data_IF_590583640206
#
_entry.id   IF_590583640206
#
_cell.length_a   1.000
_cell.length_b   1.000
_cell.length_c   1.000
_cell.angle_alpha   90.00
_cell.angle_beta   90.00
_cell.angle_gamma   90.00
#
_symmetry.space_group_name_H-M   'P 1'
#
loop_
_entity.id
_entity.type
_entity.pdbx_description
1 polymer ?
#
# COMPACT_ATOMS: atom_id res chain seq x y z
N UNK A 1 12.19 -25.11 -5.53
CA UNK A 1 11.54 -24.79 -3.93
C UNK A 1 10.23 -24.96 -3.88
N UNK A 2 9.55 -25.77 -2.93
CA UNK A 2 8.29 -25.86 -2.18
C UNK A 2 7.68 -25.48 -0.88
N UNK A 3 6.44 -25.17 -0.96
CA UNK A 3 5.90 -24.33 0.23
C UNK A 3 4.37 -24.86 0.02
N UNK A 4 3.31 -24.22 0.84
CA UNK A 4 2.27 -24.58 1.17
C UNK A 4 0.99 -23.65 0.44
N UNK A 5 2.35 -22.50 0.96
CA UNK A 5 1.70 -20.82 0.22
C UNK A 5 3.15 -20.09 -0.33
N UNK A 6 2.51 -19.40 -1.68
CA UNK A 6 3.02 -18.57 -2.41
C UNK A 6 2.95 -17.47 -2.13
N UNK A 7 3.33 -16.55 -1.77
CA UNK A 7 2.51 -14.75 -2.01
C UNK A 7 3.45 -14.15 -2.56
N UNK A 8 3.12 -13.76 -3.72
CA UNK A 8 3.58 -12.67 -5.08
C UNK A 8 3.35 -11.37 -4.20
N UNK A 9 4.64 -10.33 -4.16
CA UNK A 9 4.98 -8.88 -3.57
C UNK A 9 4.85 -8.90 -1.91
N UNK A 10 5.69 -8.39 -1.20
CA UNK A 10 5.48 -8.17 0.02
C UNK A 10 5.40 -6.44 0.10
N UNK A 11 4.28 -6.39 -0.52
CA UNK A 11 3.66 -4.74 -0.17
C UNK A 11 2.45 -4.97 1.36
N UNK A 12 1.50 -3.65 1.18
CA UNK A 12 0.93 -3.80 2.00
C UNK A 12 -0.18 -5.18 2.35
N UNK A 13 -0.75 -5.30 2.07
CA UNK A 13 -1.41 -6.62 1.91
C UNK A 13 -0.91 -8.00 2.08
N UNK A 14 0.42 -8.06 1.16
CA UNK A 14 1.23 -8.92 1.54
C UNK A 14 1.78 -9.68 2.29
N UNK A 15 2.49 -8.40 3.31
CA UNK A 15 2.86 -8.37 4.50
C UNK A 15 2.24 -9.01 5.29
N UNK A 16 0.57 -8.75 5.79
CA UNK A 16 -0.54 -9.18 6.53
C UNK A 16 -0.84 -10.45 5.97
N UNK A 17 -0.93 -10.76 5.11
CA UNK A 17 -1.24 -12.31 4.32
C UNK A 17 -0.21 -12.90 5.09
N UNK A 18 1.29 -13.12 4.65
CA UNK A 18 2.34 -13.80 5.10
C UNK A 18 2.54 -13.96 6.87
N UNK A 19 1.96 -13.05 7.94
CA UNK A 19 1.58 -12.56 9.10
C UNK A 19 0.78 -13.89 9.75
N UNK A 20 -0.56 -13.90 8.61
CA UNK A 20 -1.54 -14.69 9.11
C UNK A 20 -1.52 -15.81 8.82
N UNK A 21 -0.56 -16.14 7.56
CA UNK A 21 -0.92 -17.84 7.06
C UNK A 21 0.39 -18.71 7.70
N UNK A 22 1.23 -17.73 8.27
CA UNK A 22 2.42 -18.38 9.13
C UNK A 22 1.87 -18.74 10.76
N UNK A 23 1.06 -18.16 11.06
CA UNK A 23 0.76 -17.64 12.17
C UNK A 23 1.11 -18.87 13.34
N UNK A 24 0.42 -19.93 12.76
CA UNK A 24 0.03 -21.30 13.36
C UNK A 24 1.16 -21.89 13.37
N UNK A 25 2.24 -22.12 12.95
CA UNK A 25 3.45 -22.81 12.39
C UNK A 25 3.32 -24.07 11.54
N UNK A 26 2.21 -23.98 11.04
CA UNK A 26 1.67 -25.23 10.36
C UNK A 26 1.93 -25.16 8.72
N UNK A 27 2.02 -24.11 8.00
CA UNK A 27 2.12 -23.82 6.96
C UNK A 27 3.54 -23.25 6.18
N UNK A 28 3.73 -23.78 5.36
CA UNK A 28 5.48 -23.53 5.27
C UNK A 28 4.69 -22.02 4.12
N UNK A 29 5.32 -20.75 3.90
CA UNK A 29 5.04 -19.56 3.51
C UNK A 29 5.83 -18.96 2.88
N UNK A 30 5.95 -18.87 1.23
CA UNK A 30 7.39 -18.28 1.11
C UNK A 30 6.58 -16.75 0.05
N UNK A 31 7.35 -15.35 0.42
CA UNK A 31 7.26 -13.94 0.65
C UNK A 31 8.12 -13.27 -0.43
N UNK A 32 7.67 -13.42 -1.84
CA UNK A 32 8.41 -12.80 -3.13
C UNK A 32 8.26 -11.66 -3.02
N UNK A 33 9.17 -10.71 -2.90
CA UNK A 33 9.48 -9.07 -3.42
C UNK A 33 10.56 -8.96 -4.09
N UNK A 34 9.81 -7.95 -5.21
CA UNK A 34 10.74 -7.51 -6.34
C UNK A 34 11.77 -6.68 -5.86
N UNK A 35 11.63 -5.42 -4.75
CA UNK A 35 12.16 -4.99 -4.58
C UNK A 35 13.36 -4.95 -3.15
N UNK A 36 14.17 -4.03 -2.75
CA UNK A 36 15.10 -4.41 -2.01
C UNK A 36 14.98 -4.58 0.06
N UNK A 37 15.12 -4.54 0.77
CA UNK A 37 14.69 -4.95 2.24
C UNK A 37 14.28 -3.35 2.70
N UNK A 38 13.85 -3.26 3.19
CA UNK A 38 13.19 -1.48 4.27
C UNK A 38 14.19 -1.04 5.18
N UNK A 39 15.91 -1.46 5.06
CA UNK A 39 16.20 -1.28 5.94
C UNK A 39 16.55 0.28 5.77
N UNK A 40 16.28 1.52 4.48
CA UNK A 40 17.11 2.41 4.48
C UNK A 40 16.28 3.81 5.06
N UNK A 41 17.21 4.59 5.61
CA UNK A 41 16.41 5.68 6.52
C UNK A 41 15.24 6.46 5.95
N UNK A 42 15.66 6.94 5.30
CA UNK A 42 14.59 7.52 3.90
C UNK A 42 13.20 6.43 4.12
N UNK A 43 12.74 5.72 4.33
CA UNK A 43 11.39 5.14 4.38
C UNK A 43 11.27 4.99 5.98
N UNK A 44 11.81 5.11 6.77
CA UNK A 44 11.55 5.47 8.19
C UNK A 44 10.77 6.99 8.22
N UNK A 45 12.11 7.80 7.62
CA UNK A 45 11.94 8.97 8.05
C UNK A 45 10.67 9.88 7.39
N UNK A 46 9.66 10.02 7.99
CA UNK A 46 8.36 10.94 7.24
C UNK A 46 8.63 12.21 6.58
N UNK A 47 9.49 12.82 6.74
CA UNK A 47 10.01 14.26 6.12
C UNK A 47 10.93 13.53 4.28
N UNK A 48 11.09 12.21 4.70
CA UNK A 48 11.86 12.16 3.37
C UNK A 48 11.32 11.15 2.03
N UNK A 49 9.65 11.49 2.36
CA UNK A 49 8.63 10.76 1.69
C UNK A 49 9.26 11.36 -0.17
N UNK A 50 9.38 12.63 -0.19
CA UNK A 50 9.92 12.86 -1.27
C UNK A 50 11.02 12.60 -1.85
N UNK A 51 12.04 12.07 -1.48
CA UNK A 51 13.44 11.39 -1.87
C UNK A 51 13.00 10.05 -2.21
N UNK A 52 12.33 9.66 -1.72
CA UNK A 52 11.51 7.94 -2.41
C UNK A 52 11.14 7.73 -3.87
N UNK A 53 10.15 9.06 -3.72
CA UNK A 53 9.49 9.00 -5.15
C UNK A 53 9.81 9.59 -5.89
N UNK A 54 10.81 10.24 -5.89
CA UNK A 54 12.23 11.07 -7.02
C UNK A 54 13.13 9.86 -7.49
N UNK A 55 13.24 8.82 -7.20
CA UNK A 55 14.17 7.78 -6.83
C UNK A 55 13.50 6.72 -7.48
N UNK A 56 13.97 5.89 -8.24
CA UNK A 56 13.84 4.27 -9.03
C UNK A 56 14.33 3.04 -7.77
N UNK A 57 14.76 3.96 -6.76
CA UNK A 57 15.64 2.74 -5.84
C UNK A 57 14.71 1.97 -5.17
N UNK A 58 13.72 2.64 -4.32
CA UNK A 58 12.40 2.08 -3.51
C UNK A 58 11.04 2.36 -4.11
N UNK A 59 11.17 2.45 -5.38
CA UNK A 59 9.66 2.94 -6.04
C UNK A 59 9.78 2.38 -7.52
N UNK A 60 8.62 1.50 -8.28
CA UNK A 60 8.24 1.27 -9.34
C UNK A 60 8.99 3.09 -10.54
N UNK A 61 7.96 3.81 -9.92
CA UNK A 61 7.93 5.05 -10.63
C UNK A 61 7.52 4.77 -12.18
N UNK A 62 6.31 4.44 -12.35
CA UNK A 62 6.20 4.00 -13.53
C UNK A 62 5.42 4.93 -14.48
N UNK A 63 5.49 5.05 -15.68
CA UNK A 63 5.06 6.15 -16.72
C UNK A 63 4.00 5.69 -17.19
N UNK A 64 2.89 6.32 -16.98
CA UNK A 64 1.75 6.24 -18.68
C UNK A 64 1.73 6.29 -19.52
N UNK A 65 1.08 6.00 -20.45
CA UNK A 65 1.00 6.50 -21.96
C UNK A 65 0.56 7.80 -21.62
N UNK A 66 0.81 8.15 -23.18
CA UNK A 66 0.67 10.26 -23.46
C UNK A 66 -1.12 9.97 -23.04
N UNK A 67 -1.32 10.74 -22.44
CA UNK A 67 -2.96 11.01 -22.12
C UNK A 67 -3.53 12.10 -23.04
N UNK A 68 -4.50 11.79 -23.87
CA UNK A 68 -5.22 12.91 -25.47
C UNK A 68 -6.01 13.44 -24.53
N UNK A 69 -6.75 13.28 -23.42
CA UNK A 69 -7.38 14.52 -22.44
C UNK A 69 -6.51 15.27 -21.25
N UNK A 70 -5.29 15.05 -21.12
CA UNK A 70 -4.87 15.40 -20.40
C UNK A 70 -3.39 16.47 -21.31
N UNK A 71 -3.82 16.79 -22.65
CA UNK A 71 -2.68 17.76 -23.48
C UNK A 71 -1.60 16.77 -24.07
N UNK A 72 -1.31 15.18 -23.86
CA UNK A 72 -0.35 13.93 -24.44
C UNK A 72 0.25 13.81 -23.20
N UNK A 73 0.51 14.23 -22.05
CA UNK A 73 1.14 14.32 -20.83
C UNK A 73 1.21 12.59 -20.33
N UNK A 74 2.43 12.28 -20.32
CA UNK A 74 2.67 10.93 -19.89
C UNK A 74 3.12 11.11 -17.81
N UNK A 75 2.07 10.86 -17.17
CA UNK A 75 2.38 10.90 -15.74
C UNK A 75 2.84 10.01 -14.88
N UNK A 76 3.26 10.31 -14.07
CA UNK A 76 4.46 9.14 -13.32
C UNK A 76 3.38 8.74 -12.34
N UNK A 77 3.41 7.30 -11.97
CA UNK A 77 2.75 6.43 -11.22
C UNK A 77 3.19 5.49 -9.93
N UNK A 78 3.98 6.29 -9.30
CA UNK A 78 4.24 5.81 -8.12
C UNK A 78 4.22 4.24 -7.34
N UNK A 79 4.72 3.46 -7.12
CA UNK A 79 4.83 2.20 -6.54
C UNK A 79 5.25 1.43 -5.91
N UNK A 80 5.42 1.24 -4.31
CA UNK A 80 6.97 1.04 -3.65
C UNK A 80 7.35 -0.05 -4.29
N UNK A 81 8.69 -0.07 -4.39
CA UNK A 81 9.56 -1.57 -4.69
C UNK A 81 10.22 -1.63 -3.55
N UNK A 82 10.12 -2.63 -2.42
CA UNK A 82 10.85 -2.42 -1.31
C UNK A 82 9.72 -3.58 -0.20
N UNK A 83 10.24 -3.96 0.82
CA UNK A 83 9.53 -4.66 1.77
C UNK A 83 8.31 -3.77 2.22
N UNK A 84 7.23 -3.95 2.59
CA UNK A 84 6.23 -3.03 2.64
C UNK A 84 4.94 -2.62 1.45
N UNK A 85 5.74 -2.35 0.57
CA UNK A 85 5.62 -1.96 -0.82
C UNK A 85 5.26 -0.15 -0.69
N UNK A 86 4.43 0.29 -1.33
CA UNK A 86 3.79 1.67 -0.81
C UNK A 86 3.83 2.40 -0.02
N UNK A 87 3.11 1.17 1.52
CA UNK A 87 3.43 1.77 2.47
C UNK A 87 4.20 1.92 3.54
N UNK A 88 6.06 1.84 2.38
CA UNK A 88 6.75 2.16 3.10
C UNK A 88 7.39 3.40 2.56
N UNK A 89 6.74 3.73 1.30
CA UNK A 89 6.99 5.23 0.65
C UNK A 89 5.78 6.31 0.39
N UNK A 90 4.18 5.83 1.12
CA UNK A 90 3.38 6.94 1.51
C UNK A 90 3.87 7.87 2.03
N UNK A 91 2.57 9.07 2.21
CA UNK A 91 2.39 10.15 2.65
C UNK A 91 1.95 9.86 4.25
N UNK A 92 2.04 8.75 4.69
CA UNK A 92 1.30 8.23 5.83
C UNK A 92 -0.23 8.60 6.31
N UNK A 93 -0.78 9.25 5.66
CA UNK A 93 -2.13 9.64 5.80
C UNK A 93 -3.15 8.45 6.18
N UNK A 94 -4.06 8.23 6.93
CA UNK A 94 -4.21 6.82 7.30
C UNK A 94 -5.81 7.81 7.72
N UNK A 95 -6.77 7.00 6.47
CA UNK A 95 -8.02 6.77 6.58
C UNK A 95 -8.92 5.90 6.02
N UNK A 96 -9.61 5.45 6.57
CA UNK A 96 -10.72 4.17 6.12
C UNK A 96 -11.91 4.23 5.10
N UNK A 97 -11.74 3.33 4.24
CA UNK A 97 -13.15 3.88 3.22
C UNK A 97 -14.48 4.40 3.70
N UNK A 98 -15.34 4.67 3.07
CA UNK A 98 -16.49 5.12 3.64
C UNK A 98 -17.61 4.15 3.95
N UNK A 99 -18.75 3.85 5.04
CA UNK A 99 -19.45 2.59 5.00
C UNK A 99 -20.16 2.38 4.24
N UNK A 100 -20.59 3.59 3.00
CA UNK A 100 -21.08 3.29 2.00
C UNK A 100 -20.24 2.68 0.93
N UNK A 101 -18.76 2.96 0.82
CA UNK A 101 -18.44 2.39 0.00
C UNK A 101 -17.72 0.74 -0.41
N UNK A 102 -18.34 0.09 0.73
CA UNK A 102 -17.94 -1.28 1.45
C UNK A 102 -19.80 -2.17 1.12
N UNK A 103 -20.74 -0.92 1.49
CA UNK A 103 -21.81 -1.21 1.09
C UNK A 103 -21.85 -1.49 -0.70
N UNK A 104 -21.32 -0.31 -1.15
CA UNK A 104 -21.82 -0.90 -2.50
C UNK A 104 -20.73 -1.91 -2.92
N UNK A 105 -19.98 -1.91 -2.49
CA UNK A 105 -19.28 -3.81 -3.03
C UNK A 105 -19.96 -5.36 -2.50
N UNK A 106 -20.84 -4.41 -1.38
CA UNK A 106 -21.67 -5.91 -1.23
C UNK A 106 -22.96 -6.13 -2.05
N UNK A 107 -23.48 -4.63 -2.88
CA UNK A 107 -24.65 -4.60 -3.29
C UNK A 107 -24.10 -5.08 -4.89
N UNK A 108 -22.58 -4.77 -5.32
CA UNK A 108 -22.30 -5.46 -6.76
C UNK A 108 -21.89 -6.77 -6.23
N UNK A 109 -22.08 -7.49 -5.33
CA UNK A 109 -22.23 -9.20 -5.25
C UNK A 109 -21.16 -9.69 -4.84
N UNK A 110 -20.40 -8.81 -4.05
CA UNK A 110 -19.16 -8.96 -2.45
C UNK A 110 -19.94 -9.59 -1.37
N UNK A 111 -20.70 -10.25 -1.36
CA UNK A 111 -21.44 -10.54 -0.09
C UNK A 111 -20.39 -10.95 1.12
N UNK A 112 -20.41 -10.81 2.32
CA UNK A 112 -19.91 -10.01 3.66
C UNK A 112 -18.53 -9.17 3.14
N UNK A 113 -18.83 -8.28 2.56
CA UNK A 113 -17.63 -7.15 2.41
C UNK A 113 -19.05 -5.59 3.07
N UNK A 114 -19.73 -5.53 3.48
CA UNK A 114 -20.76 -4.64 3.93
C UNK A 114 -19.83 -4.04 4.74
N UNK A 115 -19.58 -3.04 5.56
CA UNK A 115 -19.00 -2.18 5.93
C UNK A 115 -19.21 -2.45 7.50
N UNK A 116 -20.17 -3.16 8.12
CA UNK A 116 -20.24 -4.03 9.49
C UNK A 116 -19.36 -5.39 9.24
N UNK A 117 -19.18 -5.72 8.22
CA UNK A 117 -18.64 -7.01 8.28
C UNK A 117 -17.10 -6.88 7.88
N UNK A 118 -16.65 -5.78 7.66
CA UNK A 118 -15.19 -5.30 7.32
C UNK A 118 -14.98 -4.36 8.93
N UNK A 119 -15.46 -4.07 9.53
CA UNK A 119 -15.07 -3.37 10.50
C UNK A 119 -14.59 -3.57 11.80
N UNK A 120 -14.86 -5.31 11.94
CA UNK A 120 -13.75 -6.53 12.67
C UNK A 120 -12.29 -6.03 12.61
N UNK A 121 -12.24 -5.97 10.93
CA UNK A 121 -10.88 -6.56 10.68
C UNK A 121 -10.09 -4.87 10.37
N UNK A 122 -10.78 -3.70 10.66
CA UNK A 122 -10.12 -2.50 10.66
C UNK A 122 -9.72 -1.97 11.81
N UNK A 123 -10.28 -2.62 12.98
CA UNK A 123 -9.90 -2.59 14.75
C UNK A 123 -9.02 -3.85 15.00
N UNK A 124 -8.96 -5.17 14.24
CA UNK A 124 -7.76 -5.79 14.56
C UNK A 124 -6.56 -5.39 13.90
N UNK A 125 -6.48 -4.53 12.86
CA UNK A 125 -5.37 -4.03 12.22
C UNK A 125 -4.80 -2.69 13.14
N UNK A 126 -5.61 -2.08 13.02
CA UNK A 126 -4.75 -1.04 14.44
C UNK A 126 -4.68 -0.92 15.74
N UNK A 127 -3.55 -0.39 16.33
CA UNK A 127 -3.25 0.02 17.27
C UNK A 127 -3.66 1.86 17.70
N UNK A 128 -4.90 2.31 17.76
CA UNK A 128 -5.10 3.64 17.45
C UNK A 128 -4.73 4.24 19.42
N UNK A 129 -3.71 5.46 19.39
CA UNK A 129 -3.38 6.17 20.21
C UNK A 129 -4.05 6.66 21.34
N UNK A 130 -5.50 6.89 20.53
CA UNK A 130 -6.58 7.87 21.40
C UNK A 130 -7.46 6.56 21.96
N UNK A 131 -6.90 4.98 21.75
CA UNK A 131 -7.61 4.39 22.49
C UNK A 131 -8.71 3.25 21.92
N UNK A 132 -9.01 2.02 22.02
CA UNK A 132 -9.90 1.65 21.41
C UNK A 132 -11.47 2.28 21.34
N UNK A 133 -12.57 1.68 20.89
CA UNK A 133 -14.13 2.41 21.31
C UNK A 133 -14.82 1.28 20.07
N UNK A 134 -15.81 1.91 19.75
CA UNK A 134 -16.71 0.75 18.43
C UNK A 134 -16.17 0.87 17.46
N UNK A 135 -15.69 2.13 16.93
CA UNK A 135 -14.73 2.14 15.52
C UNK A 135 -13.25 1.65 15.57
N UNK A 136 -12.72 1.95 16.43
CA UNK A 136 -11.47 2.26 16.65
C UNK A 136 -10.86 0.86 17.01
N UNK A 137 -9.54 0.36 16.75
CA UNK A 137 -9.00 -0.44 17.45
C UNK A 137 -7.54 -0.17 18.19
N UNK A 138 -7.48 -1.21 19.35
CA UNK A 138 -6.43 -0.80 20.14
C UNK A 138 -5.49 -1.67 20.22
N UNK A 139 -5.22 -2.86 19.63
CA UNK A 139 -4.45 -3.84 19.95
C UNK A 139 -3.76 -4.60 18.95
N UNK A 140 -3.96 -4.04 17.60
CA UNK A 140 -3.52 -3.79 16.34
C UNK A 140 -2.40 -4.10 15.79
N UNK A 141 -1.08 -4.44 15.38
CA UNK A 141 -0.22 -4.57 14.77
C UNK A 141 0.83 -2.52 14.12
N UNK A 142 -0.82 -2.15 13.34
CA UNK A 142 -0.13 -1.22 12.85
C UNK A 142 -0.99 0.18 13.90
N UNK A 143 0.53 0.92 14.16
CA UNK A 143 0.39 2.21 14.99
C UNK A 143 -0.30 2.82 14.39
N UNK A 144 -1.09 3.79 14.97
CA UNK A 144 -1.62 4.75 14.09
C UNK A 144 -1.81 5.91 15.29
N UNK A 145 -1.76 7.24 15.09
CA UNK A 145 -2.06 8.37 15.46
C UNK A 145 -2.26 9.66 15.25
N UNK A 146 -3.05 10.14 15.91
CA UNK A 146 -3.77 11.85 15.84
C UNK A 146 -3.26 12.88 16.09
N UNK A 147 -2.49 13.44 14.94
CA UNK A 147 -1.99 14.70 15.62
C UNK A 147 -2.47 15.64 16.18
N UNK A 148 -1.95 16.27 17.20
CA UNK A 148 -2.43 17.65 18.05
C UNK A 148 -1.72 19.13 17.22
N UNK A 149 -2.22 19.29 15.93
CA UNK A 149 -1.46 20.14 15.26
C UNK A 149 -1.96 21.77 16.00
N UNK A 150 -0.59 22.18 16.05
CA UNK A 150 -0.18 24.09 16.81
C UNK A 150 -0.30 25.01 16.20
N UNK A 151 0.09 24.56 14.91
CA UNK A 151 0.31 25.91 13.54
C UNK A 151 -1.13 26.40 13.18
N UNK A 152 -1.22 27.95 13.04
CA UNK A 152 -2.12 28.80 12.86
C UNK A 152 -3.44 28.15 11.38
N UNK A 153 -2.18 27.70 10.45
CA UNK A 153 -2.60 27.50 9.28
C UNK A 153 -3.40 25.98 9.49
N UNK A 154 -3.66 25.19 10.16
CA UNK A 154 -4.68 24.37 10.07
C UNK A 154 -5.73 24.55 11.19
N UNK A 155 -5.97 25.60 12.22
CA UNK A 155 -6.65 26.10 12.47
C UNK A 155 -7.63 27.28 11.73
N UNK A 156 -6.87 28.02 11.30
CA UNK A 156 -7.56 28.58 10.13
C UNK A 156 -7.74 27.97 8.83
N UNK A 157 -7.58 26.77 8.42
CA UNK A 157 -8.28 25.92 7.16
C UNK A 157 -9.57 25.10 7.79
N UNK A 158 -9.70 24.60 9.44
CA UNK A 158 -10.99 24.40 9.49
C UNK A 158 -11.81 25.23 10.20
N UNK A 159 -11.37 26.72 10.43
CA UNK A 159 -11.94 27.59 10.79
C UNK A 159 -13.27 28.06 9.15
N UNK A 160 -12.28 28.15 7.91
CA UNK A 160 -12.48 28.33 7.08
C UNK A 160 -13.38 27.09 6.55
N UNK A 161 -13.50 25.71 6.81
CA UNK A 161 -14.71 24.90 6.43
C UNK A 161 -15.52 25.46 7.01
N UNK A 162 -15.54 25.32 8.22
CA UNK A 162 -17.24 25.41 8.79
C UNK A 162 -17.24 26.69 8.52
N UNK A 163 -16.55 28.04 8.04
CA UNK A 163 -17.28 29.22 7.37
C UNK A 163 -17.82 28.85 6.12
N UNK A 164 -17.67 27.91 5.62
CA UNK A 164 -18.25 27.61 4.36
C UNK A 164 -19.46 26.59 4.29
N UNK A 165 -20.07 26.36 5.44
CA UNK A 165 -20.86 25.69 5.72
C UNK A 165 -20.72 24.18 6.33
N UNK A 166 -19.36 23.72 6.25
CA UNK A 166 -19.02 22.21 6.12
C UNK A 166 -19.15 21.98 8.37
N UNK A 167 -19.43 20.79 8.30
CA UNK A 167 -19.29 19.78 9.67
C UNK A 167 -18.05 19.97 10.06
N UNK A 168 -17.37 19.89 11.53
CA UNK A 168 -16.31 19.27 11.86
C UNK A 168 -16.27 18.02 12.14
N UNK A 169 -15.75 17.12 11.89
CA UNK A 169 -15.48 15.93 12.53
C UNK A 169 -14.39 15.79 13.48
N UNK A 170 -14.94 14.81 14.53
CA UNK A 170 -13.56 14.50 15.50
C UNK A 170 -12.76 13.64 15.13
N UNK A 171 -13.33 12.46 14.41
CA UNK A 171 -12.88 11.25 14.07
C UNK A 171 -12.98 10.59 12.38
N UNK A 172 -12.57 11.04 11.60
CA UNK A 172 -12.88 10.55 9.97
C UNK A 172 -12.82 8.59 10.16
N UNK A 173 -12.60 8.36 10.71
CA UNK A 173 -12.22 6.88 10.98
C UNK A 173 -12.74 6.58 11.51
N UNK A 174 -14.21 6.99 12.62
CA UNK A 174 -15.16 6.43 13.50
C UNK A 174 -16.93 7.14 12.83
N UNK A 175 -17.75 7.39 14.39
CA UNK A 175 -18.98 7.42 13.66
C UNK A 175 -19.57 8.38 12.72
N UNK A 176 -18.82 9.35 12.29
CA UNK A 176 -19.22 10.62 11.04
C UNK A 176 -17.93 11.05 10.16
N UNK A 177 -17.78 10.26 9.03
CA UNK A 177 -16.65 10.18 8.45
C UNK A 177 -16.26 12.14 7.64
N UNK A 178 -17.82 12.33 7.19
CA UNK A 178 -17.80 13.64 6.30
C UNK A 178 -17.49 14.90 7.46
N UNK A 179 -16.93 15.96 6.50
CA UNK A 179 -16.35 17.09 7.53
C UNK A 179 -14.99 17.28 7.61
N UNK A 180 -14.61 18.42 8.12
CA UNK A 180 -13.00 18.73 8.01
C UNK A 180 -12.86 18.44 9.84
N UNK A 181 -11.48 17.96 9.99
CA UNK A 181 -11.01 17.24 10.98
C UNK A 181 -9.20 17.04 10.99
N UNK A 182 -8.72 16.56 12.00
CA UNK A 182 -7.14 16.17 12.41
C UNK A 182 -7.05 15.06 11.21
N UNK A 183 -6.29 14.87 9.79
CA UNK A 183 -6.49 13.92 9.63
C UNK A 183 -5.35 12.13 10.18
N UNK A 184 -5.71 11.14 10.93
CA UNK A 184 -4.70 10.11 11.54
C UNK A 184 -3.18 10.15 10.35
N UNK A 185 -2.24 9.48 11.58
CA UNK A 185 -0.97 9.41 10.42
C UNK A 185 -0.90 7.93 11.01
N UNK A 186 -0.09 6.80 10.15
CA UNK A 186 0.47 5.50 10.45
C UNK A 186 2.06 6.24 10.65
N UNK A 187 2.23 6.30 12.07
CA UNK A 187 3.49 6.90 12.94
C UNK A 187 3.21 6.88 14.42
N UNK A 188 4.90 6.38 14.65
CA UNK A 188 4.98 5.08 16.14
C UNK A 188 6.25 6.49 16.40
N UNK A 189 6.48 6.91 17.35
CA UNK A 189 7.87 7.11 18.16
C UNK A 189 8.46 8.48 16.72
N UNK A 190 7.91 8.87 16.15
CA UNK A 190 8.00 9.76 15.15
C UNK A 190 8.93 9.03 13.68
N UNK A 191 8.39 7.47 13.85
CA UNK A 191 8.62 6.95 12.62
C UNK A 191 7.71 6.88 12.46
N UNK A 192 7.28 6.28 10.43
CA UNK A 192 7.10 5.48 10.10
C UNK A 192 5.97 4.11 10.46
N UNK A 193 4.87 3.74 10.69
CA UNK A 193 4.21 2.37 10.62
C UNK A 193 3.92 1.87 9.25
N UNK A 194 4.61 1.17 8.43
CA UNK A 194 4.88 0.70 7.56
C UNK A 194 4.34 -0.75 7.41
N UNK A 195 3.44 -1.73 6.68
CA UNK A 195 3.10 -3.28 7.14
C UNK A 195 4.88 -3.78 6.70
N UNK A 196 5.43 -3.68 6.54
CA UNK A 196 7.09 -4.05 6.83
C UNK A 196 7.35 -4.25 8.21
N UNK A 197 7.02 -3.01 9.09
CA UNK A 197 7.87 -2.80 10.29
C UNK A 197 6.39 -3.53 11.25
N UNK A 198 5.11 -2.98 11.27
CA UNK A 198 3.45 -3.66 11.72
C UNK A 198 3.55 -5.55 11.31
N UNK A 199 3.91 -5.44 10.71
CA UNK A 199 3.18 -7.33 10.06
C UNK A 199 4.26 -7.81 9.76
N UNK A 200 5.92 -7.53 9.24
CA UNK A 200 6.46 -8.76 8.31
C UNK A 200 7.41 -8.61 9.43
N UNK A 201 7.97 -7.76 10.59
CA UNK A 201 9.61 -7.24 11.08
C UNK A 201 9.08 -8.27 12.47
N UNK A 202 8.35 -8.08 13.21
CA UNK A 202 7.71 -8.71 14.28
C UNK A 202 8.27 -10.51 13.99
N UNK A 203 7.49 -11.00 13.02
CA UNK A 203 7.64 -12.60 12.40
C UNK A 203 8.84 -12.91 11.53
N UNK A 204 9.85 -12.46 11.22
CA UNK A 204 10.76 -12.37 10.41
C UNK A 204 11.62 -13.80 10.99
N UNK A 205 11.41 -14.02 11.88
CA UNK A 205 12.18 -15.47 12.51
C UNK A 205 11.50 -16.32 12.07
N UNK A 206 10.45 -16.71 12.03
CA UNK A 206 9.35 -17.58 12.35
C UNK A 206 10.20 -18.63 11.11
N UNK A 207 10.50 -19.95 11.75
CA UNK A 207 10.93 -21.27 10.94
C UNK A 207 9.70 -21.30 9.63
N UNK A 208 8.94 -21.01 9.84
CA UNK A 208 7.91 -21.53 8.46
C UNK A 208 7.87 -20.57 7.31
N UNK A 209 8.40 -19.63 7.86
CA UNK A 209 8.73 -18.03 6.96
C UNK A 209 9.97 -17.54 5.85
N UNK A 210 9.58 -17.77 4.61
CA UNK A 210 10.63 -17.43 3.93
C UNK A 210 10.37 -16.44 2.71
N UNK A 211 11.46 -15.08 3.07
CA UNK A 211 11.35 -13.85 2.84
C UNK A 211 12.23 -13.53 1.73
N UNK A 212 12.21 -13.99 0.12
CA UNK A 212 12.77 -13.77 -0.91
C UNK A 212 13.06 -12.04 -1.34
N UNK A 213 13.66 -10.88 -1.43
CA UNK A 213 13.93 -9.74 -1.83
C UNK A 213 14.92 -9.85 -3.26
N UNK A 214 15.02 -8.95 -4.02
CA UNK A 214 15.41 -8.49 -5.05
C UNK A 214 15.18 -9.99 -5.60
N UNK A 215 13.59 -10.25 -5.79
CA UNK A 215 13.28 -11.37 -6.46
C UNK A 215 11.92 -10.99 -7.20
N UNK A 216 12.39 -10.77 -8.67
CA UNK A 216 10.55 -10.50 -9.92
C UNK A 216 10.13 -11.71 -10.45
N UNK A 217 9.09 -12.37 -9.59
CA UNK A 217 8.12 -12.93 -10.21
C UNK A 217 7.55 -12.57 -11.71
N UNK A 218 8.10 -13.74 -12.48
CA UNK A 218 7.32 -13.18 -14.02
C UNK A 218 6.39 -14.34 -14.62
N UNK A 219 6.16 -15.30 -13.84
CA UNK A 219 5.29 -16.00 -14.29
C UNK A 219 4.59 -16.72 -12.94
N UNK A 220 3.00 -17.15 -13.52
CA UNK A 220 2.18 -18.28 -12.26
C UNK A 220 2.67 -19.33 -13.46
N UNK A 221 2.78 -20.54 -12.85
CA UNK A 221 2.81 -21.87 -12.64
C UNK A 221 1.26 -22.30 -13.10
N UNK A 222 0.57 -22.48 -14.18
CA UNK A 222 -0.89 -22.60 -14.43
C UNK A 222 -1.00 -24.34 -15.22
N UNK A 223 -1.34 -25.39 -14.03
CA UNK A 223 -1.62 -26.96 -14.57
C UNK A 223 -2.95 -27.48 -14.10
N UNK A 224 -4.02 -27.84 -15.37
CA UNK A 224 -5.13 -28.27 -15.10
C UNK A 224 -6.07 -27.03 -14.45
N UNK A 225 -6.49 -25.79 -14.74
CA UNK A 225 -7.15 -24.77 -14.11
C UNK A 225 -6.32 -24.60 -12.99
N UNK A 226 -5.50 -25.10 -12.34
CA UNK A 226 -4.67 -24.66 -10.76
C UNK A 226 -3.74 -23.94 -10.95
N UNK A 227 -3.18 -23.07 -9.97
CA UNK A 227 -1.89 -22.51 -9.65
C UNK A 227 -1.23 -23.15 -9.24
N UNK A 228 -0.60 -24.08 -9.82
CA UNK A 228 0.82 -24.73 -8.75
C UNK A 228 2.09 -23.91 -8.74
N UNK A 229 2.39 -23.15 -8.85
CA UNK A 229 3.60 -22.31 -8.28
C UNK A 229 3.94 -21.03 -9.02
N UNK A 230 5.27 -20.56 -9.27
CA UNK A 230 5.77 -19.12 -9.88
C UNK A 230 7.12 -19.52 -10.69
N UNK A 231 7.62 -18.42 -11.04
CA UNK A 231 8.97 -18.71 -11.64
C UNK A 231 8.93 -17.47 -11.33
N UNK A 232 10.18 -16.77 -11.08
CA UNK A 232 11.18 -15.44 -10.67
C UNK A 232 12.14 -15.89 -10.49
N UNK A 233 12.78 -14.41 -11.19
CA UNK A 233 14.71 -14.40 -11.22
C UNK A 233 14.71 -13.36 -10.37
N UNK A 234 15.75 -14.91 -9.79
CA UNK A 234 16.40 -13.86 -8.41
C UNK A 234 17.62 -12.80 -8.19
N UNK A 235 18.35 -12.21 -6.91
CA UNK A 235 19.18 -11.19 -7.06
C UNK A 235 20.13 -11.72 -7.53
N UNK A 236 20.66 -12.61 -8.32
CA UNK A 236 21.79 -13.09 -9.04
C UNK A 236 21.75 -13.23 -10.63
N UNK A 237 20.29 -12.98 -10.79
CA UNK A 237 19.75 -12.74 -12.37
C UNK A 237 19.21 -14.44 -12.68
N UNK A 238 19.36 -15.17 -11.71
CA UNK A 238 19.08 -17.05 -12.10
C UNK A 238 17.35 -17.02 -12.08
N UNK A 239 16.87 -17.73 -13.12
CA UNK A 239 15.67 -17.90 -13.03
C UNK A 239 15.40 -19.24 -11.81
N UNK A 240 14.62 -19.09 -11.10
CA UNK A 240 14.11 -20.47 -10.37
C UNK A 240 12.97 -20.56 -10.44
N UNK A 241 12.25 -22.00 -10.27
CA UNK A 241 10.91 -22.50 -10.24
C UNK A 241 10.44 -22.68 -8.26
N UNK A 242 9.68 -22.00 -7.49
CA UNK A 242 8.89 -22.30 -6.69
C UNK A 242 7.75 -23.12 -6.71
N UNK A 243 7.28 -24.08 -6.57
CA UNK A 243 5.83 -24.35 -6.33
C UNK A 243 5.00 -24.57 -5.00
N UNK A 244 3.60 -24.60 -5.43
CA UNK A 244 2.85 -24.13 -4.32
C UNK A 244 1.81 -25.34 -3.80
N UNK A 245 1.88 -25.97 -2.98
CA UNK A 245 1.54 -27.14 -2.39
C UNK A 245 -0.44 -26.90 -2.13
N UNK A 246 -0.53 -25.56 -1.97
CA UNK A 246 -2.47 -24.77 -1.84
C UNK A 246 -2.38 -23.65 -2.77
N UNK A 247 -1.97 -22.44 -2.12
CA UNK A 247 -2.19 -21.64 -2.99
C UNK A 247 -0.78 -20.54 -3.30
N UNK A 248 -1.42 -19.87 -4.19
CA UNK A 248 -0.16 -18.97 -4.93
C UNK A 248 -1.25 -17.52 -4.50
N UNK A 249 -1.03 -16.74 -3.63
CA UNK A 249 -2.03 -15.58 -3.34
C UNK A 249 -1.11 -14.50 -3.99
N UNK A 250 -1.81 -13.24 -5.01
CA UNK A 250 -1.26 -12.76 -5.64
C UNK A 250 -1.12 -10.96 -4.92
N UNK A 251 -0.71 -10.46 -4.45
CA UNK A 251 -0.53 -9.08 -3.62
C UNK A 251 0.65 -8.05 -4.04
N UNK A 252 0.83 -8.68 -5.78
CA UNK A 252 2.12 -7.38 -6.79
C UNK A 252 1.06 -5.74 -6.42
N UNK A 253 0.28 -5.78 -6.29
CA UNK A 253 -0.76 -4.46 -5.93
C UNK A 253 -1.71 -4.03 -7.55
N UNK A 254 -2.23 -2.99 -7.60
CA UNK A 254 -3.65 -3.25 -8.48
C UNK A 254 -2.58 -2.82 -10.30
N UNK A 255 -1.39 -2.81 -10.14
CA UNK A 255 -0.32 -2.80 -11.25
C UNK A 255 0.08 -3.99 -11.46
N UNK A 256 0.70 -4.30 -10.94
CA UNK A 256 1.85 -5.58 -11.00
C UNK A 256 0.69 -6.95 -11.21
N UNK A 257 -0.69 -6.98 -10.31
CA UNK A 257 -1.51 -8.26 -10.33
C UNK A 257 -1.93 -8.62 -11.17
N UNK A 258 -2.69 -7.41 -12.21
CA UNK A 258 -2.76 -8.00 -13.81
C UNK A 258 -2.19 -7.76 -14.69
N UNK A 259 -1.10 -7.16 -14.44
CA UNK A 259 -0.05 -7.62 -15.43
C UNK A 259 0.79 -8.91 -15.24
N UNK A 260 1.32 -9.50 -14.39
CA UNK A 260 1.48 -10.72 -13.96
C UNK A 260 0.66 -11.89 -14.23
N UNK A 261 -0.84 -11.60 -14.21
CA UNK A 261 -1.97 -12.68 -14.87
C UNK A 261 -1.47 -12.74 -16.06
N UNK A 262 -1.82 -11.46 -17.04
CA UNK A 262 -1.32 -11.63 -18.29
C UNK A 262 -0.34 -12.09 -18.76
N UNK A 263 1.00 -11.89 -17.81
CA UNK A 263 2.30 -12.56 -18.54
C UNK A 263 1.87 -14.37 -18.40
N UNK A 264 0.89 -14.73 -17.72
CA UNK A 264 0.92 -15.98 -17.10
C UNK A 264 -0.53 -16.73 -17.71
N UNK A 265 -0.94 -15.70 -18.78
CA UNK A 265 -2.00 -16.41 -19.48
C UNK A 265 -3.23 -16.47 -18.96
N UNK A 266 -3.88 -15.35 -18.08
CA UNK A 266 -4.93 -15.10 -17.88
C UNK A 266 -5.51 -13.76 -17.94
N UNK A 267 -6.30 -13.26 -18.39
CA UNK A 267 -6.67 -12.09 -19.34
C UNK A 267 -7.48 -12.33 -20.47
N UNK A 268 -7.59 -11.12 -21.15
CA UNK A 268 -8.46 -10.48 -22.43
C UNK A 268 -7.59 -11.23 -23.25
N UNK A 269 -8.53 -12.76 -24.28
CA UNK A 269 -7.42 -13.11 -25.00
C UNK A 269 -6.86 -12.95 -26.41
N UNK A 270 -7.78 -11.70 -26.67
CA UNK A 270 -6.90 -11.22 -28.03
C UNK A 270 -6.11 -10.21 -27.85
N UNK A 271 -6.29 -9.43 -26.76
CA UNK A 271 -4.96 -8.72 -25.84
C UNK A 271 -3.80 -9.41 -25.94
N UNK A 272 -3.76 -10.89 -25.28
CA UNK A 272 -2.80 -11.95 -25.17
C UNK A 272 -1.81 -12.86 -26.20
N UNK A 273 -3.28 -12.84 -27.37
CA UNK A 273 -2.67 -13.76 -28.71
C UNK A 273 -1.87 -12.10 -29.20
N UNK A 274 -1.95 -11.11 -28.93
CA UNK A 274 -1.76 -9.63 -30.06
C UNK A 274 -0.12 -9.64 -29.82
N UNK A 275 0.33 -10.25 -28.03
CA UNK A 275 1.26 -9.93 -27.52
C UNK A 275 2.48 -11.50 -27.45
N UNK A 276 1.50 -12.43 -27.72
CA UNK A 276 2.56 -13.72 -27.88
C UNK A 276 2.47 -14.53 -26.87
N UNK A 277 1.05 -14.40 -25.88
CA UNK A 277 0.87 -14.83 -25.17
C UNK A 277 -0.01 -16.15 -25.43
N UNK A 278 0.36 -17.10 -24.70
CA UNK A 278 -0.35 -18.31 -24.71
C UNK A 278 -2.26 -18.17 -23.78
N UNK A 279 -3.00 -18.21 -24.14
CA UNK A 279 -4.39 -18.22 -23.79
C UNK A 279 -4.53 -18.87 -22.65
N UNK A 280 -4.58 -19.25 -21.40
CA UNK A 280 -4.93 -20.40 -20.68
C UNK A 280 -6.48 -19.68 -20.04
N UNK A 281 -6.39 -18.39 -20.05
CA UNK A 281 -8.30 -18.22 -19.30
C UNK A 281 -8.23 -17.25 -19.44
N UNK A 282 -9.52 -16.53 -20.43
CA UNK A 282 -10.38 -15.78 -21.21
C UNK A 282 -10.63 -14.76 -20.21
N UNK A 283 -10.33 -13.77 -19.52
CA UNK A 283 -10.73 -13.53 -18.36
C UNK A 283 -10.97 -11.32 -18.79
N UNK A 284 -11.56 -11.26 -19.57
CA UNK A 284 -11.83 -9.73 -20.13
C UNK A 284 -11.75 -8.41 -19.11
N UNK A 285 -12.00 -8.92 -17.63
CA UNK A 285 -11.46 -7.60 -16.22
C UNK A 285 -10.19 -7.41 -16.20
N UNK A 286 -9.38 -8.61 -16.16
CA UNK A 286 -8.35 -8.47 -16.16
C UNK A 286 -7.13 -7.07 -16.80
N UNK A 287 -7.05 -6.01 -16.14
CA UNK A 287 -6.20 -5.17 -16.24
C UNK A 287 -7.39 -4.01 -16.78
N UNK A 288 -8.42 -4.26 -16.12
CA UNK A 288 -9.83 -2.94 -16.74
C UNK A 288 -10.16 -2.59 -14.94
N UNK A 289 -10.97 -1.48 -15.78
CA UNK A 289 -11.62 -1.20 -14.52
C UNK A 289 -10.31 -0.21 -13.22
N UNK A 290 -9.12 0.24 -13.68
CA UNK A 290 -8.70 1.02 -13.21
C UNK A 290 -8.92 2.15 -12.71
N UNK A 291 -9.21 2.60 -11.76
CA UNK A 291 -9.73 3.51 -10.66
C UNK A 291 -9.19 4.29 -9.95
N UNK A 292 -8.46 5.47 -10.02
CA UNK A 292 -6.97 6.13 -9.50
C UNK A 292 -7.62 7.69 -9.05
N UNK A 293 -7.19 8.08 -7.66
CA UNK A 293 -7.70 9.70 -7.49
C UNK A 293 -7.28 10.40 -7.83
N UNK A 294 -7.58 11.45 -9.22
CA UNK A 294 -6.35 12.22 -9.61
C UNK A 294 -6.23 13.25 -8.42
N UNK A 295 -5.09 14.25 -8.65
CA UNK A 295 -4.91 14.97 -7.51
C UNK A 295 -4.64 16.02 -8.36
N UNK A 296 -4.40 17.78 -7.78
CA UNK A 296 -4.21 18.98 -8.16
C UNK A 296 -3.91 19.63 -7.28
N UNK A 297 -2.83 20.51 -7.57
CA UNK A 297 -2.28 20.91 -6.31
C UNK A 297 -2.29 22.61 -6.23
N UNK A 298 -3.33 22.78 -5.53
CA UNK A 298 -3.27 24.55 -5.19
C UNK A 298 -2.37 25.18 -4.37
N UNK A 299 -1.50 26.05 -4.56
CA UNK A 299 -0.55 27.01 -3.60
C UNK A 299 -0.94 28.45 -3.18
N UNK A 300 -1.06 28.70 -2.24
CA UNK A 300 -0.99 30.10 -1.76
C UNK A 300 -0.14 30.41 -1.19
N UNK A 301 0.58 31.87 -1.16
CA UNK A 301 1.23 32.24 -0.02
C UNK A 301 1.13 32.83 1.17
N UNK A 302 1.60 33.06 2.07
CA UNK A 302 1.14 32.71 3.42
C UNK A 302 1.64 34.18 3.88
N UNK A 303 0.51 34.80 4.53
CA UNK A 303 0.98 36.44 4.63
C UNK A 303 2.21 36.43 6.17
N UNK A 304 2.06 34.74 6.96
CA UNK A 304 2.77 35.10 8.12
C UNK A 304 3.55 33.74 7.63
N UNK A 305 4.91 33.83 7.97
CA UNK A 305 5.58 32.62 8.41
C UNK A 305 5.80 30.77 9.22
N UNK A 306 4.00 30.72 8.48
CA UNK A 306 3.58 29.57 9.27
C UNK A 306 3.84 28.46 8.47
N UNK A 307 4.11 28.35 6.91
CA UNK A 307 4.43 27.75 6.31
C UNK A 307 5.34 26.49 6.21
N UNK A 308 5.41 25.26 5.62
CA UNK A 308 6.73 24.37 5.74
C UNK A 308 7.38 24.79 4.66
N UNK A 309 7.50 25.74 3.80
CA UNK A 309 8.41 26.13 3.12
C UNK A 309 10.00 25.77 3.63
N UNK A 310 10.06 26.98 4.59
CA UNK A 310 11.77 27.02 4.95
C UNK A 310 12.10 25.74 5.07
N UNK A 311 11.36 24.62 5.79
CA UNK A 311 11.71 23.59 6.33
C UNK A 311 12.04 22.43 5.14
N UNK A 312 11.70 22.80 3.84
CA UNK A 312 11.73 22.11 2.56
C UNK A 312 13.31 22.76 1.95
N UNK A 313 14.12 23.76 2.33
CA UNK A 313 15.11 24.07 1.74
C UNK A 313 16.08 23.10 2.64
N UNK A 314 17.23 23.30 1.82
CA UNK A 314 18.53 22.44 2.27
C UNK A 314 19.09 22.60 3.56
N UNK A 315 18.56 23.93 4.24
CA UNK A 315 19.47 23.89 5.53
C UNK A 315 18.48 23.21 6.61
N UNK A 316 16.81 24.09 6.26
CA UNK A 316 15.70 23.47 7.10
C UNK A 316 15.68 21.70 7.02
N UNK A 317 16.09 21.49 5.72
CA UNK A 317 16.57 19.58 5.89
C UNK A 317 17.31 18.94 6.51
N UNK A 318 18.52 19.89 6.61
CA UNK A 318 19.45 19.28 7.04
C UNK A 318 19.34 19.19 8.55
N UNK A 319 18.59 20.40 8.80
CA UNK A 319 18.49 20.25 11.07
C UNK A 319 17.13 19.14 10.96
N UNK A 320 16.27 18.99 10.00
CA UNK A 320 15.09 18.10 10.19
C UNK A 320 15.69 16.89 10.10
N UNK A 321 17.12 16.49 9.30
CA UNK A 321 18.07 15.44 9.48
C UNK A 321 18.36 14.70 10.56
N UNK A 322 19.10 16.08 11.79
CA UNK A 322 19.79 16.01 12.67
C UNK A 322 18.73 15.47 13.89
N UNK A 323 17.61 15.50 14.05
CA UNK A 323 16.82 15.10 14.70
C UNK A 323 16.69 13.85 14.75
N UNK A 324 17.44 13.19 13.61
CA UNK A 324 17.22 11.78 13.96
C UNK A 324 18.60 10.86 13.69
N UNK A 325 19.74 11.43 13.99
CA UNK A 325 21.08 10.70 14.39
C UNK A 325 20.88 10.57 16.09
#
# INVERSE_FOLDING_TARGET
>A
MEYDYIIVGAGSAGCVVANRLSADGKNSVLLIEAGRKDGAWTLKIPAAVLSNLKSTRHNWAFRGEPEPELGGRSLQHDRGKTLGGSSSINGMVFIRGHAMDFEGWRQAGCEGWGYADVLPYFKRMECYDGGSCDYRGGDGPMKVHRPEPDNPIYHAFQQAGKQAGYPESKDICGYRQEGFATLDRSTHNGERSSTATAFLAPIRGRRNLTVITKALVTKIKIEDGAATGVTFVDARGTLVTATARREVVLSAGAVGSPHLLMLSGVGPAAHLSANGVEVKVDLPGVGQNLNDHPDFVLKYKCLQPVSIWPQTKLLGRAFAGIQWL
#
